data_IF_593032062686
#
_entry.id   IF_593032062686
#
_cell.length_a   1.000
_cell.length_b   1.000
_cell.length_c   1.000
_cell.angle_alpha   90.00
_cell.angle_beta   90.00
_cell.angle_gamma   90.00
#
_symmetry.space_group_name_H-M   'P 1'
#
loop_
_entity.id
_entity.type
_entity.pdbx_description
1 polymer ?
#
# COMPACT_ATOMS: atom_id res chain seq x y z
N UNK A 1 -1.49 22.79 1.81
CA UNK A 1 -0.45 21.70 1.23
C UNK A 1 -0.72 21.39 0.13
N UNK A 2 0.53 21.30 -0.83
CA UNK A 2 0.17 20.86 -2.54
C UNK A 2 0.29 19.97 -2.30
N UNK A 3 0.13 19.08 -3.39
CA UNK A 3 -0.25 17.29 -3.38
C UNK A 3 1.09 17.18 -3.94
N UNK A 4 2.03 16.20 -4.14
CA UNK A 4 2.76 15.47 -4.45
C UNK A 4 2.80 15.17 -6.27
N UNK A 5 3.81 15.62 -6.75
CA UNK A 5 3.31 15.80 -8.24
C UNK A 5 4.20 14.23 -8.70
N UNK A 6 4.02 13.56 -9.33
CA UNK A 6 4.59 12.02 -9.38
C UNK A 6 5.68 12.38 -10.41
N UNK A 7 6.79 11.96 -10.30
CA UNK A 7 8.04 11.48 -11.23
C UNK A 7 8.63 10.42 -11.71
N UNK A 8 8.98 9.89 -12.79
CA UNK A 8 9.18 8.79 -13.48
C UNK A 8 10.81 8.45 -12.47
N UNK A 9 10.64 8.25 -11.31
CA UNK A 9 11.92 8.01 -10.63
C UNK A 9 11.84 7.61 -9.34
N UNK A 10 12.44 6.02 -9.48
CA UNK A 10 12.57 5.36 -8.64
C UNK A 10 13.12 5.72 -7.34
N UNK A 11 12.78 5.54 -5.97
CA UNK A 11 13.52 5.75 -4.30
C UNK A 11 13.34 4.10 -4.24
N UNK A 12 14.87 3.83 -4.13
CA UNK A 12 15.16 2.41 -3.75
C UNK A 12 15.29 2.62 -2.32
N UNK A 13 15.02 1.61 -1.28
CA UNK A 13 15.37 1.86 -0.14
C UNK A 13 15.31 0.52 0.83
N UNK A 14 16.34 -0.12 1.63
CA UNK A 14 16.32 -1.45 2.01
C UNK A 14 15.88 -0.83 4.04
N UNK A 15 16.21 -2.43 4.66
CA UNK A 15 16.27 -2.61 6.11
C UNK A 15 15.18 -3.03 6.66
N UNK A 16 15.05 -2.31 7.69
CA UNK A 16 13.78 -3.06 8.67
C UNK A 16 12.31 -3.05 7.64
N UNK A 17 11.49 -3.35 8.41
CA UNK A 17 10.07 -2.79 7.29
C UNK A 17 9.28 -1.65 8.09
N UNK A 18 8.57 -0.75 7.05
CA UNK A 18 7.67 -0.09 7.52
C UNK A 18 6.50 -0.83 8.27
N UNK A 19 5.69 -0.04 8.89
CA UNK A 19 4.50 -0.37 9.91
C UNK A 19 3.37 0.96 9.16
N UNK A 20 2.47 0.45 8.90
CA UNK A 20 1.40 1.79 9.54
C UNK A 20 0.03 0.70 9.72
N UNK A 21 -1.07 1.67 10.73
CA UNK A 21 -2.39 1.41 10.66
C UNK A 21 -3.26 2.26 10.61
N UNK A 22 -4.59 1.89 10.10
CA UNK A 22 -5.41 2.67 9.64
C UNK A 22 -6.60 2.66 10.45
N UNK A 23 -7.74 3.79 10.78
CA UNK A 23 -9.31 3.06 11.34
C UNK A 23 -9.93 2.19 9.51
N UNK A 24 -11.00 2.30 10.14
CA UNK A 24 -12.07 1.13 9.01
C UNK A 24 -12.30 2.19 7.57
N UNK A 25 -12.00 3.47 7.95
CA UNK A 25 -11.95 4.57 6.38
C UNK A 25 -11.00 4.74 6.01
N UNK A 26 -9.69 3.93 6.28
CA UNK A 26 -8.25 4.13 5.87
C UNK A 26 -7.32 5.14 6.20
N UNK A 27 -8.07 5.80 7.52
CA UNK A 27 -7.22 7.24 8.11
C UNK A 27 -5.87 6.44 8.78
N UNK A 28 -5.12 7.20 8.61
CA UNK A 28 -3.96 6.33 9.06
C UNK A 28 -4.06 7.06 10.76
N UNK A 29 -3.55 5.81 11.86
CA UNK A 29 -3.77 6.28 13.13
C UNK A 29 -2.28 5.78 14.11
N UNK A 30 -1.49 5.12 13.13
CA UNK A 30 -0.12 4.70 13.65
C UNK A 30 0.74 4.83 12.38
N UNK A 31 1.46 5.48 12.14
CA UNK A 31 3.26 4.49 11.27
C UNK A 31 4.68 4.76 12.52
N UNK A 32 5.35 3.56 11.61
CA UNK A 32 6.62 4.09 12.27
C UNK A 32 7.65 4.61 12.08
N UNK A 33 9.01 5.03 12.40
CA UNK A 33 10.10 5.88 11.88
C UNK A 33 10.25 5.56 10.36
N UNK A 34 10.36 3.91 9.72
CA UNK A 34 10.71 3.88 8.61
C UNK A 34 9.62 3.97 7.28
N UNK A 35 8.37 4.04 8.31
CA UNK A 35 7.47 4.35 7.31
C UNK A 35 7.25 5.60 6.40
N UNK A 36 7.59 6.50 7.68
CA UNK A 36 8.28 8.27 7.49
C UNK A 36 9.16 8.64 6.49
N UNK A 37 10.31 7.80 6.61
CA UNK A 37 11.40 7.73 6.11
C UNK A 37 11.14 7.50 4.50
N UNK A 38 10.61 6.36 4.12
CA UNK A 38 10.14 6.07 2.95
C UNK A 38 9.51 6.66 2.01
N UNK A 39 8.19 7.12 2.93
CA UNK A 39 7.32 8.14 2.38
C UNK A 39 7.77 9.37 1.76
N UNK A 40 8.60 9.83 2.67
CA UNK A 40 9.18 11.35 3.10
C UNK A 40 8.29 12.43 3.78
N UNK A 41 7.84 11.68 4.27
CA UNK A 41 6.32 12.87 5.28
C UNK A 41 6.97 11.74 6.48
N UNK A 42 6.31 13.52 7.18
CA UNK A 42 6.43 13.41 8.64
C UNK A 42 4.90 13.10 9.24
N UNK A 43 5.49 12.38 10.04
CA UNK A 43 4.33 11.72 11.04
C UNK A 43 3.02 12.71 11.12
N UNK A 44 3.04 14.17 11.79
CA UNK A 44 1.73 14.59 11.77
C UNK A 44 1.42 15.34 10.35
N UNK A 45 1.79 15.16 9.10
CA UNK A 45 1.69 14.96 7.82
C UNK A 45 0.65 13.89 7.49
N UNK A 46 0.52 12.69 8.21
CA UNK A 46 0.39 11.20 8.05
C UNK A 46 -0.74 11.28 8.44
N UNK A 47 -0.80 11.18 10.12
CA UNK A 47 -1.40 10.57 10.92
C UNK A 47 -3.22 11.86 10.84
N UNK A 48 -4.17 10.83 11.03
CA UNK A 48 -5.33 11.22 10.77
C UNK A 48 -5.66 11.41 9.28
N UNK A 49 -4.65 11.30 8.19
CA UNK A 49 -4.64 11.55 6.59
C UNK A 49 -5.60 10.13 6.43
N UNK A 50 -6.37 10.44 4.98
CA UNK A 50 -6.17 8.89 4.33
C UNK A 50 -5.15 8.40 3.94
N UNK A 51 -5.16 7.05 3.75
CA UNK A 51 -3.68 6.34 3.37
C UNK A 51 -3.59 6.65 1.64
N UNK A 52 -4.41 6.89 0.85
CA UNK A 52 -4.42 7.04 0.05
C UNK A 52 -3.83 8.05 -0.92
N UNK A 53 -2.86 8.89 0.24
CA UNK A 53 -2.04 10.54 0.35
C UNK A 53 -1.15 9.89 -0.63
N UNK A 54 -0.48 8.59 0.04
CA UNK A 54 1.17 7.61 -1.03
C UNK A 54 0.35 6.91 -1.98
N UNK A 55 -0.72 7.43 -2.45
CA UNK A 55 -1.07 6.26 -3.75
C UNK A 55 -0.48 6.63 -5.08
N UNK A 56 0.19 5.75 -5.66
CA UNK A 56 0.06 6.14 -7.06
C UNK A 56 -0.52 5.88 -8.22
N UNK A 57 -0.53 7.38 -9.28
CA UNK A 57 -1.22 7.30 -9.74
C UNK A 57 -1.81 5.83 -10.65
N UNK A 58 -0.81 5.41 -10.88
CA UNK A 58 -0.64 3.82 -11.90
C UNK A 58 -0.88 2.82 -10.52
N UNK A 59 -1.43 2.90 -9.43
CA UNK A 59 -2.46 1.99 -8.75
C UNK A 59 -3.77 2.16 -8.91
N UNK A 60 -4.36 1.05 -9.96
CA UNK A 60 -5.80 0.81 -10.23
C UNK A 60 -6.42 0.72 -9.00
N UNK A 61 -7.60 1.57 -8.60
CA UNK A 61 -9.19 1.27 -7.96
C UNK A 61 -9.59 0.11 -8.19
N UNK A 62 -9.54 -0.62 -8.91
CA UNK A 62 -9.45 -2.07 -8.92
C UNK A 62 -9.05 -3.13 -7.71
N UNK A 63 -7.07 -3.03 -7.93
CA UNK A 63 -6.59 -3.39 -6.81
C UNK A 63 -7.09 -2.90 -5.13
N UNK A 64 -7.76 -1.53 -5.31
CA UNK A 64 -7.89 -1.27 -3.79
C UNK A 64 -9.30 -1.95 -3.60
N UNK A 65 -10.17 -1.94 -4.49
CA UNK A 65 -11.64 -2.48 -4.24
C UNK A 65 -11.09 -4.46 -3.72
N UNK A 66 -10.62 -4.49 -4.26
CA UNK A 66 -10.03 -6.10 -3.95
C UNK A 66 -9.30 -5.92 -2.85
N UNK A 67 -8.59 -5.44 -2.33
CA UNK A 67 -7.44 -5.41 -1.37
C UNK A 67 -8.23 -5.18 0.14
N UNK A 68 -9.64 -3.94 -0.34
CA UNK A 68 -10.85 -4.33 0.82
C UNK A 68 -11.77 -4.89 1.06
N UNK A 69 -12.19 -5.88 -0.02
CA UNK A 69 -13.03 -6.94 -0.35
C UNK A 69 -12.69 -8.10 0.50
N UNK A 70 -11.28 -8.44 0.41
CA UNK A 70 -10.23 -9.38 1.21
C UNK A 70 -10.25 -8.76 2.55
N UNK A 71 -9.73 -7.42 2.92
CA UNK A 71 -9.89 -7.50 4.68
C UNK A 71 -11.14 -7.55 5.16
N UNK A 72 -12.25 -6.66 4.46
CA UNK A 72 -13.67 -7.03 5.22
C UNK A 72 -14.13 -8.50 5.45
N UNK A 73 -13.81 -9.39 4.23
CA UNK A 73 -14.39 -10.96 5.01
C UNK A 73 -13.22 -11.54 6.11
N UNK A 74 -12.61 -10.72 6.93
CA UNK A 74 -11.61 -10.84 7.93
C UNK A 74 -10.72 -11.40 8.01
N UNK A 75 -9.79 -11.66 5.89
CA UNK A 75 -8.81 -11.98 5.41
C UNK A 75 -7.52 -11.30 5.62
N UNK A 76 -6.11 -11.82 5.59
CA UNK A 76 -5.52 -11.28 5.20
C UNK A 76 -4.84 -11.35 3.63
N UNK A 77 -5.23 -9.42 3.49
CA UNK A 77 -4.49 -9.46 2.18
C UNK A 77 -2.92 -9.22 1.88
N UNK A 78 -2.11 -10.01 0.98
CA UNK A 78 -0.98 -9.89 0.28
C UNK A 78 -1.01 -9.25 -0.99
N UNK A 79 -0.32 -8.65 -1.30
CA UNK A 79 0.15 -7.66 -2.43
C UNK A 79 1.86 -6.92 -2.76
N UNK A 80 1.59 -6.54 -4.23
CA UNK A 80 2.31 -5.47 -4.31
C UNK A 80 2.33 -4.16 -4.90
N UNK A 81 2.30 -3.46 -4.39
CA UNK A 81 1.96 -1.68 -4.72
C UNK A 81 2.93 -0.59 -4.94
N UNK A 82 2.98 0.11 -5.95
CA UNK A 82 3.67 1.28 -5.87
C UNK A 82 3.26 2.12 -5.58
N UNK A 83 3.90 2.83 -4.45
CA UNK A 83 3.71 4.32 -3.91
C UNK A 83 3.94 5.32 -4.08
N UNK A 84 3.51 6.57 -3.56
CA UNK A 84 4.17 7.86 -4.47
C UNK A 84 5.00 8.41 -3.29
N UNK A 85 6.13 9.21 -3.10
CA UNK A 85 6.39 9.65 -2.03
C UNK A 85 6.56 11.14 -2.16
N UNK A 86 6.18 11.91 -1.31
CA UNK A 86 6.20 13.33 -0.77
C UNK A 86 7.04 14.20 -1.77
N UNK A 87 8.54 13.87 -2.29
CA UNK A 87 8.74 14.89 -3.31
C UNK A 87 8.51 14.14 -4.83
N UNK A 88 8.22 13.37 -5.12
CA UNK A 88 7.42 13.01 -6.83
C UNK A 88 7.88 11.86 -6.63
N UNK A 89 8.76 10.97 -6.53
CA UNK A 89 10.03 9.85 -6.44
C UNK A 89 8.73 8.49 -6.57
N UNK A 90 8.85 7.40 -6.70
CA UNK A 90 8.06 6.26 -6.50
C UNK A 90 8.74 5.17 -5.93
N UNK A 91 8.10 4.41 -4.82
CA UNK A 91 8.86 3.39 -4.51
C UNK A 91 7.76 1.83 -4.45
N UNK A 92 8.28 0.71 -4.83
CA UNK A 92 8.10 -0.44 -4.35
C UNK A 92 7.97 -1.17 -3.23
N UNK A 93 6.29 -1.56 -2.82
CA UNK A 93 6.69 -2.67 -1.91
C UNK A 93 5.57 -3.42 -1.73
N UNK A 94 6.32 -4.85 -1.13
CA UNK A 94 5.34 -6.11 -1.02
C UNK A 94 5.00 -6.18 0.94
N UNK A 95 3.66 -5.85 0.57
CA UNK A 95 2.89 -5.42 1.70
C UNK A 95 2.07 -6.63 2.29
N UNK A 96 2.06 -6.79 3.24
CA UNK A 96 0.78 -7.62 3.80
C UNK A 96 0.01 -6.72 5.23
N UNK A 97 -1.37 -7.16 4.72
CA UNK A 97 -2.55 -6.47 5.60
C UNK A 97 -2.84 -7.42 6.38
N UNK A 98 -3.52 -6.83 7.47
CA UNK A 98 -4.35 -7.63 8.25
C UNK A 98 -5.59 -6.66 9.11
N UNK A 99 -6.56 -7.05 9.33
CA UNK A 99 -7.70 -6.91 10.46
C UNK A 99 -7.27 -6.66 11.42
N UNK A 100 -7.53 -5.81 12.14
CA UNK A 100 -7.48 -5.52 13.63
C UNK A 100 -9.07 -5.52 14.41
N UNK A 101 -9.03 -6.45 15.94
CA UNK A 101 -10.23 -6.75 16.11
C UNK A 101 -10.39 -6.15 17.24
N UNK A 102 -11.50 -5.70 17.89
CA UNK A 102 -11.73 -5.23 19.43
C UNK A 102 -12.00 -6.92 20.03
N UNK A 103 -12.29 -6.48 21.03
CA UNK A 103 -12.78 -7.44 22.94
C UNK A 103 -13.98 -8.32 21.88
N UNK A 104 -14.54 -7.82 21.62
CA UNK A 104 -16.11 -8.04 20.13
C UNK A 104 -16.08 -8.99 19.35
N UNK A 105 -14.68 -9.30 18.56
CA UNK A 105 -14.53 -9.38 17.53
C UNK A 105 -14.44 -8.67 16.19
N UNK A 106 -15.27 -7.63 16.33
CA UNK A 106 -15.32 -6.93 15.28
C UNK A 106 -14.01 -6.04 14.93
N UNK A 107 -13.78 -5.97 13.62
CA UNK A 107 -13.06 -5.26 13.17
C UNK A 107 -13.07 -3.66 13.09
N UNK A 108 -11.81 -3.40 13.64
CA UNK A 108 -11.70 -1.53 13.97
C UNK A 108 -10.42 -0.82 13.07
N UNK A 109 -10.41 -1.75 12.34
CA UNK A 109 -8.73 -0.91 11.56
C UNK A 109 -8.19 -2.00 10.95
N UNK A 110 -6.82 -1.46 10.75
CA UNK A 110 -6.71 -2.35 9.76
C UNK A 110 -4.29 -2.22 10.21
N UNK A 111 -3.67 -3.35 10.45
CA UNK A 111 -2.31 -2.66 10.47
C UNK A 111 -1.59 -3.34 9.16
N UNK A 112 -0.92 -2.64 8.53
CA UNK A 112 0.44 -3.19 7.36
C UNK A 112 1.89 -3.02 7.58
N UNK A 113 2.39 -4.63 6.82
CA UNK A 113 3.85 -4.34 7.43
C UNK A 113 4.28 -4.49 5.79
N UNK A 114 5.41 -3.46 5.24
CA UNK A 114 5.57 -3.06 4.14
C UNK A 114 7.41 -3.58 3.95
N UNK A 115 7.50 -4.11 2.74
CA UNK A 115 9.09 -4.24 2.61
C UNK A 115 9.43 -3.90 1.66
N UNK A 116 10.54 -4.12 1.00
CA UNK A 116 11.13 -3.48 -0.35
C UNK A 116 11.02 -4.31 -1.34
N UNK A 117 10.04 -4.51 -2.27
CA UNK A 117 9.58 -5.60 -3.43
C UNK A 117 10.94 -5.72 -4.66
N UNK A 118 11.52 -6.91 -4.34
CA UNK A 118 12.29 -7.60 -4.84
C UNK A 118 11.84 -7.46 -5.95
N UNK A 119 13.08 -6.70 -7.46
CA UNK A 119 12.83 -7.03 -8.64
C UNK A 119 12.63 -7.56 -9.62
N UNK A 120 12.57 -9.29 -9.15
CA UNK A 120 11.74 -9.95 -9.81
C UNK A 120 10.06 -9.70 -9.65
N UNK A 121 9.86 -9.59 -8.29
CA UNK A 121 8.33 -9.68 -7.99
C UNK A 121 8.10 -8.08 -8.70
N UNK A 122 8.32 -7.69 -8.94
CA UNK A 122 7.89 -5.83 -9.59
C UNK A 122 8.03 -6.38 -11.02
N UNK A 123 8.69 -7.02 -11.83
CA UNK A 123 8.94 -7.51 -13.26
C UNK A 123 7.55 -8.48 -13.27
N UNK A 124 7.64 -9.07 -12.59
CA UNK A 124 5.95 -10.17 -12.45
C UNK A 124 4.66 -9.69 -12.53
N UNK A 125 4.58 -8.77 -11.52
CA UNK A 125 3.76 -7.56 -11.13
C UNK A 125 3.47 -6.64 -12.48
N UNK A 126 4.31 -5.89 -13.43
CA UNK A 126 3.90 -5.44 -14.26
C UNK A 126 4.19 -5.86 -15.63
N UNK A 127 4.66 -7.47 -15.99
CA UNK A 127 3.84 -8.13 -16.83
C UNK A 127 2.69 -8.56 -16.54
N UNK A 128 2.30 -8.99 -15.48
CA UNK A 128 0.70 -9.35 -15.48
C UNK A 128 -0.25 -8.18 -14.98
N UNK A 129 -0.21 -7.16 -15.04
CA UNK A 129 -0.41 -5.51 -14.62
C UNK A 129 -0.79 -5.12 -16.46
N UNK A 130 0.34 -5.00 -17.31
CA UNK A 130 -0.11 -4.89 -18.70
C UNK A 130 -0.72 -5.99 -19.57
N UNK A 131 -0.67 -7.05 -19.02
CA UNK A 131 -1.37 -8.18 -19.64
C UNK A 131 -2.59 -8.02 -19.55
N UNK A 132 -3.57 -7.15 -18.17
CA UNK A 132 -4.54 -7.51 -18.29
C UNK A 132 -4.90 -6.23 -18.10
N UNK A 133 -4.14 -4.85 -18.63
CA UNK A 133 -5.06 -3.92 -19.20
C UNK A 133 -5.57 -4.29 -20.63
N UNK A 134 -4.99 -5.41 -21.04
CA UNK A 134 -5.82 -5.55 -22.05
C UNK A 134 -6.81 -6.87 -22.05
N UNK A 135 -7.07 -7.01 -20.41
CA UNK A 135 -8.23 -8.00 -20.04
C UNK A 135 -8.74 -7.21 -19.07
N UNK A 136 -9.48 -6.33 -19.02
CA UNK A 136 -10.67 -6.15 -17.99
C UNK A 136 -11.29 -7.21 -17.46
N UNK A 137 -10.93 -7.66 -16.00
CA UNK A 137 -12.00 -8.22 -14.86
C UNK A 137 -11.57 -9.47 -14.62
N UNK A 138 -10.38 -10.04 -14.72
CA UNK A 138 -9.91 -11.50 -13.94
C UNK A 138 -9.23 -11.44 -12.86
N UNK A 139 -9.43 -12.25 -11.76
CA UNK A 139 -9.04 -11.61 -10.19
C UNK A 139 -7.55 -12.62 -10.37
N UNK A 140 -6.27 -11.42 -10.31
CA UNK A 140 -5.29 -12.50 -10.25
C UNK A 140 -5.04 -12.37 -8.52
N UNK A 141 -5.21 -14.19 -8.20
CA UNK A 141 -4.77 -14.86 -7.02
C UNK A 141 -3.06 -15.32 -7.66
N UNK A 142 -2.23 -14.70 -6.96
CA UNK A 142 -1.15 -14.72 -6.93
C UNK A 142 -0.70 -15.16 -5.39
N UNK A 143 -0.90 -16.31 -5.06
CA UNK A 143 -0.45 -16.94 -4.04
C UNK A 143 0.84 -17.21 -4.24
N UNK A 144 1.72 -16.88 -3.47
CA UNK A 144 3.35 -16.47 -3.48
C UNK A 144 3.51 -17.76 -2.48
#
# INVERSE_FOLDING_TARGET
MSEAVPKDEEYIFEGKPAISQTDLDGNITFVNRKFCEISGYMVDELIGNNHNKIKHPDTSSATIEKMYNILKAAKVYNGIFKNLRKDGCYYWIDIEIAPVFNKQERIIGYIAISRPSPRKNIQEYEKIYNQNEHLEGEVLNVNL
#
